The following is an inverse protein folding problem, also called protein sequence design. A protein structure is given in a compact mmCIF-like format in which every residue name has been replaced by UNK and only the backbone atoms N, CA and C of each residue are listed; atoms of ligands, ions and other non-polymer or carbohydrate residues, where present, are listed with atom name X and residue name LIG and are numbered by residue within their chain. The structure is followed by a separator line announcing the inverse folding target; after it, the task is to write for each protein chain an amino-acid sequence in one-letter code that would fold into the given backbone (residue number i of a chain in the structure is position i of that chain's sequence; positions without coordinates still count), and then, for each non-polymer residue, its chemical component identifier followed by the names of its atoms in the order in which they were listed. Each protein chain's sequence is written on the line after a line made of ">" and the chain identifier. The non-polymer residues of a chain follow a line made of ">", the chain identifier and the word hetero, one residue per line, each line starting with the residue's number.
data_IF_202648914862
#
_entry.id   IF_202648914862
#
_cell.length_a   1.000
_cell.length_b   1.000
_cell.length_c   1.000
_cell.angle_alpha   90.00
_cell.angle_beta   90.00
_cell.angle_gamma   90.00
#
_symmetry.space_group_name_H-M   'P 1'
#
loop_
_entity.id
_entity.type
_entity.pdbx_description
1 polymer ?
#
# COMPACT_ATOMS: atom_id res chain seq x y z
N UNK A 1 0.99 19.48 17.13
CA UNK A 1 1.57 19.24 16.33
C UNK A 1 2.38 18.13 16.43
N UNK A 2 3.02 17.24 17.34
CA UNK A 2 3.82 16.27 17.41
C UNK A 2 2.94 15.20 17.38
N UNK A 3 2.04 14.79 17.79
CA UNK A 3 0.70 14.21 18.00
C UNK A 3 0.34 14.22 17.25
N UNK A 4 -0.18 14.70 16.37
CA UNK A 4 -0.94 14.61 14.66
C UNK A 4 0.03 13.85 13.74
N UNK A 5 1.40 14.38 14.09
CA UNK A 5 2.24 13.54 13.01
C UNK A 5 2.91 12.10 13.31
N UNK A 6 2.87 11.87 14.90
CA UNK A 6 2.78 10.41 14.95
C UNK A 6 1.43 9.59 14.55
N UNK A 7 0.17 10.25 14.74
CA UNK A 7 -0.56 9.58 14.19
C UNK A 7 -0.82 9.69 12.52
N UNK A 8 -0.54 10.51 11.74
CA UNK A 8 -0.27 10.31 10.78
C UNK A 8 0.77 9.16 10.21
N UNK A 9 2.12 9.48 10.86
CA UNK A 9 2.76 7.88 10.49
C UNK A 9 1.79 6.31 11.08
N UNK A 10 1.49 6.83 12.05
CA UNK A 10 0.59 5.46 12.48
C UNK A 10 -0.22 4.95 11.49
N UNK A 11 -1.07 6.14 10.85
CA UNK A 11 -2.42 5.60 9.81
C UNK A 11 -1.47 5.27 8.50
N UNK A 12 -0.08 5.94 8.19
CA UNK A 12 0.80 5.57 6.91
C UNK A 12 0.99 3.96 6.99
N UNK A 13 1.31 3.36 8.39
CA UNK A 13 1.64 2.11 8.55
C UNK A 13 0.15 1.34 8.86
N UNK A 14 -0.49 1.58 8.67
CA UNK A 14 -1.98 0.78 9.09
C UNK A 14 -2.51 0.38 7.78
N UNK A 15 -2.05 1.55 6.83
CA UNK A 15 -2.47 1.56 4.86
C UNK A 15 -1.65 0.56 4.40
N UNK A 16 -0.13 0.88 4.78
CA UNK A 16 1.09 -0.49 4.59
C UNK A 16 0.12 -1.86 4.57
N UNK A 17 -0.37 -2.14 6.35
CA UNK A 17 -0.94 -3.16 6.63
C UNK A 17 -2.12 -3.30 5.64
N UNK A 18 -2.91 -2.66 5.68
CA UNK A 18 -4.54 -2.90 4.34
C UNK A 18 -4.03 -3.21 3.23
N UNK A 19 -2.73 -2.73 2.36
CA UNK A 19 -2.07 -2.72 0.95
C UNK A 19 -1.69 -4.46 1.34
N UNK A 20 -1.35 -4.95 1.87
CA UNK A 20 -0.50 -6.28 2.12
C UNK A 20 -1.96 -6.91 2.23
N UNK A 21 -2.90 -6.98 3.01
CA UNK A 21 -4.03 -7.47 2.98
C UNK A 21 -5.24 -7.46 2.02
N UNK A 22 -5.23 -6.52 1.29
CA UNK A 22 -5.92 -6.36 -0.20
C UNK A 22 -5.64 -7.40 -1.16
N UNK A 23 -4.20 -7.31 -1.12
CA UNK A 23 -3.33 -7.74 -2.43
C UNK A 23 -3.44 -9.44 -1.95
N UNK A 24 -3.79 -9.57 -1.04
CA UNK A 24 -3.68 -11.07 -0.63
C UNK A 24 -5.24 -11.32 -1.12
N UNK A 25 -6.46 -10.99 -0.59
CA UNK A 25 -7.98 -10.77 -0.65
C UNK A 25 -8.10 -10.95 -2.33
N UNK A 26 -6.97 -10.24 -2.77
CA UNK A 26 -7.21 -10.21 -4.23
C UNK A 26 -6.80 -11.58 -5.00
N UNK A 27 -5.61 -11.42 -4.66
CA UNK A 27 -4.58 -12.73 -5.54
C UNK A 27 -5.68 -14.18 -5.19
N UNK A 28 -6.13 -14.41 -3.86
CA UNK A 28 -7.44 -15.40 -3.93
C UNK A 28 -8.36 -14.90 -4.67
N UNK A 29 -8.86 -14.06 -4.78
CA UNK A 29 -10.30 -14.21 -5.15
C UNK A 29 -10.41 -14.10 -6.69
N UNK A 30 -8.84 -13.47 -7.46
CA UNK A 30 -8.55 -13.62 -9.13
C UNK A 30 -8.32 -15.24 -9.27
N UNK A 31 -7.82 -15.83 -8.78
CA UNK A 31 -7.60 -16.99 -9.20
C UNK A 31 -8.59 -18.22 -10.01
N UNK A 32 -8.29 -18.57 -10.80
CA UNK A 32 -9.44 -19.51 -11.21
C UNK A 32 -9.12 -20.65 -10.97
N UNK A 33 -7.84 -21.42 -10.72
CA UNK A 33 -7.42 -22.31 -10.47
C UNK A 33 -6.61 -22.28 -9.04
N UNK A 34 -6.44 -23.30 -8.28
CA UNK A 34 -6.06 -23.37 -6.59
C UNK A 34 -4.80 -22.89 -7.19
N UNK A 35 -3.72 -23.68 -8.05
CA UNK A 35 -2.51 -23.12 -7.84
C UNK A 35 -2.51 -21.76 -8.41
N UNK A 36 -2.93 -20.90 -9.30
CA UNK A 36 -3.31 -19.72 -9.25
C UNK A 36 -3.66 -18.76 -8.21
N UNK A 37 -4.26 -19.35 -7.48
CA UNK A 37 -4.81 -18.52 -6.30
C UNK A 37 -3.82 -18.64 -4.98
N UNK A 38 -2.96 -19.43 -4.87
CA UNK A 38 -1.79 -19.70 -4.21
C UNK A 38 -0.87 -19.11 -4.35
N UNK A 39 -0.48 -18.47 -5.62
CA UNK A 39 0.42 -18.32 -6.59
C UNK A 39 0.44 -16.41 -6.25
N UNK A 40 -1.03 -15.89 -6.39
CA UNK A 40 -1.45 -14.67 -6.90
C UNK A 40 -1.62 -14.61 -5.05
N UNK A 41 -2.23 -15.21 -4.86
CA UNK A 41 -2.61 -14.78 -2.73
C UNK A 41 -1.38 -14.43 -2.31
N UNK A 42 -0.34 -15.61 -2.19
CA UNK A 42 0.47 -15.45 -1.98
C UNK A 42 1.80 -14.50 -1.99
N UNK A 43 2.33 -14.90 -3.56
CA UNK A 43 3.36 -13.73 -4.29
C UNK A 43 3.06 -12.80 -4.58
N UNK A 44 1.79 -12.16 -4.56
CA UNK A 44 1.68 -10.37 -4.56
C UNK A 44 1.65 -9.68 -3.40
N UNK A 45 1.37 -10.12 -2.12
CA UNK A 45 1.76 -9.60 -0.67
C UNK A 45 3.15 -9.91 -0.08
N UNK A 46 4.13 -11.06 -1.10
CA UNK A 46 5.57 -11.17 -1.02
C UNK A 46 5.98 -10.24 -1.25
N UNK A 47 6.10 -9.87 -2.87
CA UNK A 47 6.48 -9.17 -3.80
C UNK A 47 6.06 -7.90 -2.98
N UNK A 48 4.86 -7.06 -2.85
CA UNK A 48 4.77 -6.21 -2.11
C UNK A 48 5.49 -5.78 -0.77
N UNK A 49 5.61 -7.08 -0.19
CA UNK A 49 6.54 -6.66 1.39
C UNK A 49 8.07 -6.76 0.86
N UNK A 50 8.50 -7.42 0.17
CA UNK A 50 9.48 -6.97 -0.50
C UNK A 50 10.07 -5.93 -1.19
N UNK A 51 9.35 -5.50 -2.18
CA UNK A 51 9.12 -3.97 -2.50
C UNK A 51 9.93 -2.71 -1.66
N UNK A 52 8.60 -2.72 -1.07
CA UNK A 52 8.27 -1.80 0.21
C UNK A 52 8.98 -1.99 1.25
N UNK A 53 9.97 -3.03 1.92
CA UNK A 53 10.88 -3.19 2.76
C UNK A 53 12.10 -2.82 2.19
N UNK A 54 12.50 -3.11 0.75
CA UNK A 54 13.35 -3.13 0.24
C UNK A 54 13.50 -1.32 -0.14
N UNK A 55 13.10 -1.04 -0.63
CA UNK A 55 13.23 0.35 -1.16
C UNK A 55 12.24 1.91 -0.81
N UNK A 56 11.20 1.28 0.13
CA UNK A 56 10.32 2.48 0.66
C UNK A 56 10.43 2.89 2.48
N UNK A 57 10.54 1.09 3.11
CA UNK A 57 11.44 1.18 4.21
C UNK A 57 12.00 2.24 4.87
N UNK A 58 11.72 2.54 5.95
CA UNK A 58 12.46 3.89 6.80
C UNK A 58 13.94 3.19 7.00
N UNK A 59 14.15 2.47 7.20
CA UNK A 59 15.35 1.47 7.22
C UNK A 59 16.17 1.08 6.54
N UNK A 60 15.19 1.14 4.87
CA UNK A 60 15.76 0.43 3.73
C UNK A 60 17.57 0.72 3.57
N UNK A 61 18.53 -0.47 3.46
CA UNK A 61 19.68 0.25 2.98
C UNK A 61 19.32 0.37 1.40
N UNK A 62 18.56 0.11 0.68
CA UNK A 62 18.59 0.86 -0.83
C UNK A 62 17.18 2.15 -0.74
N UNK A 63 17.13 2.83 -0.11
CA UNK A 63 15.97 3.74 0.35
C UNK A 63 16.17 4.67 -0.97
N UNK A 64 14.95 4.67 -1.87
CA UNK A 64 14.81 5.39 -2.97
C UNK A 64 14.25 6.64 -2.74
N UNK A 65 15.58 8.17 -3.12
CA UNK A 65 15.08 9.57 -2.95
C UNK A 65 14.16 10.26 -3.66
N UNK A 66 13.93 11.05 -3.13
CA UNK A 66 12.47 11.72 -3.75
C UNK A 66 12.81 12.47 -5.07
N UNK A 67 12.15 12.33 -5.97
CA UNK A 67 10.30 11.72 -6.22
C UNK A 67 10.15 10.52 -6.39
N UNK A 68 11.23 9.88 -6.56
CA UNK A 68 10.80 7.72 -7.11
C UNK A 68 10.26 7.20 -6.29
N UNK A 69 10.34 7.58 -5.13
CA UNK A 69 10.53 6.69 -3.66
C UNK A 69 8.88 7.27 -3.25
N UNK A 70 7.88 8.35 -3.31
CA UNK A 70 6.91 8.78 -3.81
C UNK A 70 5.98 8.42 -5.12
N UNK A 71 6.46 7.82 -6.09
CA UNK A 71 6.03 7.68 -7.01
C UNK A 71 5.55 6.10 -6.99
N UNK A 72 6.57 5.55 -6.99
CA UNK A 72 6.55 3.97 -6.41
C UNK A 72 5.04 3.22 -5.51
N UNK A 73 5.50 4.20 -4.53
CA UNK A 73 4.19 4.38 -3.34
C UNK A 73 3.19 4.60 -3.93
N UNK A 74 2.89 5.62 -4.80
CA UNK A 74 1.92 5.96 -5.24
C UNK A 74 0.73 5.19 -6.45
N UNK A 75 2.41 4.35 -7.21
CA UNK A 75 1.82 3.14 -7.70
C UNK A 75 1.25 2.20 -7.09
N UNK A 76 1.94 1.84 -6.19
CA UNK A 76 1.83 0.39 -5.15
C UNK A 76 -0.10 0.36 -4.56
N UNK A 77 0.05 1.77 -4.09
CA UNK A 77 -1.42 2.03 -3.62
C UNK A 77 -2.49 1.85 -4.32
N UNK A 78 -1.96 2.41 -5.69
CA UNK A 78 -3.10 2.65 -7.06
C UNK A 78 -3.42 1.41 -7.34
N UNK A 79 -2.72 0.18 -7.19
CA UNK A 79 -2.66 -0.94 -7.44
C UNK A 79 -3.46 -1.71 -6.40
N UNK A 80 -2.97 -1.33 -5.35
CA UNK A 80 -4.20 -2.01 -4.45
C UNK A 80 -5.61 -1.51 -4.25
N UNK A 81 -5.69 -0.21 -4.75
CA UNK A 81 -7.33 0.87 -5.04
C UNK A 81 -7.71 -0.27 -6.26
N UNK A 82 -6.73 -0.88 -7.44
CA UNK A 82 -7.62 -1.22 -8.72
C UNK A 82 -7.78 -2.72 -8.22
N UNK A 83 -7.17 -3.27 -7.32
CA UNK A 83 -7.12 -4.51 -7.10
C UNK A 83 -8.32 -5.14 -5.88
N UNK A 84 -8.64 -3.71 -4.70
CA UNK A 84 -9.91 -4.13 -4.32
C UNK A 84 -11.34 -3.74 -5.82
N UNK A 85 -11.38 -2.58 -6.27
CA UNK A 85 -11.95 -2.28 -7.16
C UNK A 85 -12.43 -3.46 -7.93
N UNK A 86 -11.46 -4.20 -8.69
CA UNK A 86 -12.16 -5.79 -9.21
C UNK A 86 -12.37 -6.66 -8.52
N UNK A 87 -12.44 -6.63 -7.40
CA UNK A 87 -13.19 -7.75 -6.28
C UNK A 87 -14.50 -7.45 -5.74
N UNK A 88 -14.96 -5.87 -6.75
CA UNK A 88 -16.11 -5.76 -6.25
C UNK A 88 -16.51 -4.67 -5.11
N UNK A 89 -15.60 -4.56 -4.52
CA UNK A 89 -15.32 -3.89 -2.96
C UNK A 89 -15.09 -2.46 -3.33
N UNK A 90 -16.35 -1.80 -3.98
CA UNK A 90 -15.94 -0.33 -4.85
C UNK A 90 -15.94 0.41 -3.78
N UNK A 91 -16.38 0.39 -2.27
CA UNK A 91 -16.73 1.04 -1.15
C UNK A 91 -15.34 0.93 -0.60
N UNK A 92 -14.67 -0.26 0.03
CA UNK A 92 -13.32 -0.28 0.33
C UNK A 92 -12.11 0.33 0.04
N UNK A 93 -12.48 0.39 -1.71
CA UNK A 93 -11.50 1.07 -2.42
C UNK A 93 -11.83 2.41 -2.62
N UNK A 94 -12.70 3.23 -2.46
CA UNK A 94 -12.91 4.61 -2.53
C UNK A 94 -12.35 4.94 -1.00
N UNK A 95 -12.79 4.26 -0.04
CA UNK A 95 -12.59 4.68 1.26
C UNK A 95 -11.04 4.48 1.87
N UNK A 96 -10.34 3.56 1.21
CA UNK A 96 -8.56 3.24 0.90
C UNK A 96 -8.16 4.44 0.50
N UNK A 97 -8.06 4.26 -0.72
CA UNK A 97 -7.57 5.44 -1.78
C UNK A 97 -7.94 6.63 -0.98
N UNK A 98 -9.30 7.49 -0.51
CA UNK A 98 -9.11 8.89 0.00
C UNK A 98 -8.64 8.33 1.34
N UNK A 99 -8.52 7.51 2.15
CA UNK A 99 -7.75 7.64 3.41
C UNK A 99 -5.81 7.83 2.76
N UNK A 100 -5.71 7.07 1.94
CA UNK A 100 -4.32 6.84 1.24
C UNK A 100 -3.80 8.53 0.89
N UNK A 101 -5.01 8.99 0.11
CA UNK A 101 -4.66 10.62 -0.12
C UNK A 101 -4.58 11.81 0.76
N UNK A 102 -5.39 11.69 1.61
CA UNK A 102 -5.16 12.45 2.91
C UNK A 102 -4.54 12.35 3.77
N UNK A 103 -3.57 11.37 4.39
CA UNK A 103 -2.04 10.89 4.45
C UNK A 103 -1.43 11.22 3.87
N UNK A 104 -0.98 11.33 2.20
CA UNK A 104 -0.23 11.48 1.15
C UNK A 104 -0.23 13.28 1.62
N UNK A 105 -0.92 13.86 1.38
CA UNK A 105 -1.33 15.63 1.78
C UNK A 105 -0.45 15.87 2.81
N UNK A 106 -0.87 15.07 4.07
CA UNK A 106 -0.25 15.68 5.47
C UNK A 106 0.97 15.40 5.88
N UNK A 107 1.44 14.39 4.61
CA UNK A 107 2.91 13.98 4.95
C UNK A 107 4.09 14.91 4.42
N UNK A 108 3.44 15.50 2.74
CA UNK A 108 3.69 16.27 2.19
C UNK A 108 4.08 17.59 2.97
N UNK A 109 2.80 17.95 3.02
CA UNK A 109 2.97 19.43 4.20
C UNK A 109 3.47 19.45 4.94
N UNK A 110 3.61 18.47 5.71
CA UNK A 110 4.25 18.43 7.25
C UNK A 110 5.76 18.35 6.62
N UNK A 111 5.67 18.09 5.71
CA UNK A 111 7.55 17.18 5.45
C UNK A 111 8.13 15.95 6.31
N UNK A 112 7.00 15.01 6.54
CA UNK A 112 7.35 14.22 7.28
C UNK A 112 7.85 12.48 6.32
N UNK A 113 8.40 12.96 5.45
CA UNK A 113 9.12 12.15 4.92
C UNK A 113 10.27 11.15 5.32
#
# INVERSE_FOLDING_TARGET
>A
MEMLKLFNRGLRFLLELCGLIVFGYWGFQTGDNMMMKFLLGLGVPILFAVVWGTFLAPKSTRRLREPWRSLIELIIFALACWALYSTGAVNLSVAFGGIYIVNKILTVLWRQQ
#
